data_IF_146076168856
#
_entry.id   IF_146076168856
#
_cell.length_a   1.000
_cell.length_b   1.000
_cell.length_c   1.000
_cell.angle_alpha   90.00
_cell.angle_beta   90.00
_cell.angle_gamma   90.00
#
_symmetry.space_group_name_H-M   'P 1'
#
loop_
_entity.id
_entity.type
_entity.pdbx_description
1 polymer ?
#
# COMPACT_ATOMS: atom_id res chain seq x y z
N UNK A 1 8.93 -25.64 -25.88
CA UNK A 1 8.06 -24.94 -24.56
C UNK A 1 8.33 -23.59 -23.98
N UNK A 2 8.83 -22.64 -24.70
CA UNK A 2 9.66 -21.84 -24.11
C UNK A 2 9.08 -19.98 -24.95
N UNK A 3 7.97 -20.08 -25.80
CA UNK A 3 7.56 -18.94 -26.01
C UNK A 3 6.40 -17.89 -25.35
N UNK A 4 5.63 -18.64 -24.67
CA UNK A 4 4.60 -18.13 -23.27
C UNK A 4 4.92 -17.30 -22.62
N UNK A 5 6.64 -17.25 -21.56
CA UNK A 5 7.00 -16.50 -20.75
C UNK A 5 7.55 -15.00 -21.31
N UNK A 6 7.82 -14.87 -22.59
CA UNK A 6 8.27 -13.77 -23.43
C UNK A 6 6.97 -12.26 -23.30
N UNK A 7 6.24 -13.50 -23.78
CA UNK A 7 4.69 -12.51 -24.07
C UNK A 7 4.01 -12.02 -22.29
N UNK A 8 3.71 -13.23 -21.76
CA UNK A 8 3.44 -12.56 -20.19
C UNK A 8 4.51 -10.85 -19.80
N UNK A 9 5.44 -11.02 -19.91
CA UNK A 9 6.56 -9.95 -19.51
C UNK A 9 5.94 -8.66 -20.05
N UNK A 10 6.15 -8.93 -21.89
CA UNK A 10 5.55 -7.30 -22.61
C UNK A 10 4.60 -7.06 -22.02
N UNK A 11 3.26 -7.71 -21.64
CA UNK A 11 1.79 -7.74 -21.38
C UNK A 11 2.13 -6.46 -19.56
N UNK A 12 2.89 -7.15 -18.96
CA UNK A 12 2.74 -6.82 -17.99
C UNK A 12 3.34 -5.17 -17.87
N UNK A 13 4.77 -5.24 -18.78
CA UNK A 13 5.00 -3.90 -18.77
C UNK A 13 4.65 -3.00 -19.33
N UNK A 14 3.76 -3.55 -20.37
CA UNK A 14 2.20 -2.70 -21.00
C UNK A 14 1.42 -2.03 -20.55
N UNK A 15 0.88 -2.44 -19.01
CA UNK A 15 0.14 -2.74 -18.25
C UNK A 15 0.83 -1.89 -17.17
N UNK A 16 1.65 -1.69 -16.76
CA UNK A 16 2.42 -0.95 -15.85
C UNK A 16 2.59 0.70 -16.72
N UNK A 17 3.16 0.52 -17.81
CA UNK A 17 3.06 1.95 -18.39
C UNK A 17 1.81 2.79 -19.25
N UNK A 18 1.09 1.78 -19.34
CA UNK A 18 -0.93 1.92 -19.41
C UNK A 18 -1.01 2.96 -18.35
N UNK A 19 -1.04 2.43 -16.85
CA UNK A 19 -1.52 2.89 -15.36
C UNK A 19 -0.51 4.52 -15.10
N UNK A 20 0.46 4.50 -15.48
CA UNK A 20 1.46 5.54 -15.52
C UNK A 20 0.29 6.67 -16.14
N UNK A 21 -0.63 7.04 -16.93
CA UNK A 21 -1.12 7.34 -18.08
C UNK A 21 -2.58 7.79 -17.52
N UNK A 22 -3.49 7.28 -16.85
CA UNK A 22 -4.47 7.55 -16.15
C UNK A 22 -4.81 7.88 -15.02
N UNK A 23 -4.67 9.03 -14.81
CA UNK A 23 -4.80 10.13 -13.53
C UNK A 23 -4.88 11.53 -13.66
N UNK A 24 -5.54 12.06 -14.72
CA UNK A 24 -5.96 13.26 -14.96
C UNK A 24 -7.01 13.94 -15.19
N UNK A 25 -7.71 13.67 -13.43
CA UNK A 25 -9.20 14.29 -12.94
C UNK A 25 -9.01 15.02 -11.86
N UNK A 26 -8.96 15.68 -11.60
CA UNK A 26 -8.90 16.65 -10.69
C UNK A 26 -9.04 18.14 -10.94
N UNK A 27 -9.95 18.59 -11.09
CA UNK A 27 -10.03 20.27 -11.44
C UNK A 27 -9.08 21.28 -10.45
N UNK A 28 -7.55 21.53 -11.15
CA UNK A 28 -7.45 23.07 -11.23
C UNK A 28 -8.14 23.83 -11.62
N UNK A 29 -8.90 24.45 -10.53
CA UNK A 29 -9.66 26.11 -10.86
C UNK A 29 -8.43 26.59 -11.16
N UNK A 30 -8.11 26.90 -12.22
CA UNK A 30 -7.33 28.07 -13.29
C UNK A 30 -6.99 29.26 -12.04
N UNK A 31 -5.90 29.29 -11.77
CA UNK A 31 -5.63 30.92 -10.69
C UNK A 31 -5.90 31.70 -11.67
N UNK A 32 -6.88 32.89 -11.13
CA UNK A 32 -7.83 33.56 -11.39
C UNK A 32 -7.34 34.68 -10.82
N UNK A 33 -6.46 35.02 -10.34
CA UNK A 33 -5.60 36.28 -10.12
C UNK A 33 -4.03 36.01 -10.47
N UNK A 34 -3.11 36.92 -11.41
CA UNK A 34 -2.75 37.76 -11.22
C UNK A 34 -3.01 38.71 -12.82
N UNK A 35 -4.14 38.65 -13.40
CA UNK A 35 -4.16 39.73 -14.17
C UNK A 35 -4.16 41.07 -13.81
N UNK A 36 -2.28 41.65 -14.68
CA UNK A 36 -1.92 43.24 -14.03
C UNK A 36 -3.59 43.74 -14.47
N UNK A 37 -3.69 44.60 -13.61
CA UNK A 37 -5.15 45.63 -14.22
C UNK A 37 -4.22 46.98 -14.91
N UNK A 38 -4.58 47.11 -15.97
CA UNK A 38 -4.40 48.23 -16.49
C UNK A 38 -4.96 49.71 -15.79
N UNK A 39 -3.85 50.55 -16.09
CA UNK A 39 -4.45 51.92 -15.12
C UNK A 39 -5.77 52.44 -16.02
N UNK A 40 -6.98 51.84 -15.81
CA UNK A 40 -8.21 52.42 -16.06
C UNK A 40 -8.51 53.53 -15.21
N UNK A 41 -8.36 54.86 -15.57
CA UNK A 41 -8.92 55.85 -15.22
C UNK A 41 -10.86 56.07 -14.69
N UNK A 42 -10.60 55.32 -13.45
CA UNK A 42 -12.04 55.79 -13.02
C UNK A 42 -12.28 56.53 -12.12
N UNK A 43 -13.01 57.63 -11.96
CA UNK A 43 -13.50 59.32 -11.42
C UNK A 43 -13.06 58.51 -9.86
N UNK A 44 -12.61 59.38 -9.41
CA UNK A 44 -11.57 59.15 -7.84
C UNK A 44 -13.18 59.21 -7.16
N UNK A 45 -13.75 57.99 -7.07
CA UNK A 45 -14.91 57.85 -5.66
C UNK A 45 -14.08 58.27 -4.71
N UNK A 46 -15.08 59.08 -3.48
CA UNK A 46 -14.69 59.79 -2.80
C UNK A 46 -14.24 58.28 -1.90
N UNK A 47 -12.78 58.13 -1.36
CA UNK A 47 -12.37 56.94 -0.54
C UNK A 47 -12.39 57.56 0.72
N UNK A 48 -13.71 56.25 1.25
CA UNK A 48 -13.80 56.52 2.76
C UNK A 48 -12.84 55.30 3.19
N UNK A 49 -12.35 55.54 3.94
CA UNK A 49 -11.44 54.99 4.74
C UNK A 49 -11.61 53.60 4.98
N UNK A 50 -10.98 52.61 4.25
CA UNK A 50 -11.86 51.11 4.56
C UNK A 50 -11.50 51.14 5.85
N UNK A 51 -10.51 51.27 7.01
CA UNK A 51 -10.40 50.86 8.49
C UNK A 51 -11.88 51.41 8.72
N UNK A 52 -12.10 52.32 8.44
CA UNK A 52 -13.71 53.01 9.15
C UNK A 52 -14.53 52.31 8.84
N UNK A 53 -14.45 51.21 7.92
CA UNK A 53 -15.75 50.82 7.55
C UNK A 53 -15.53 49.05 8.31
N UNK A 54 -13.82 48.59 8.49
CA UNK A 54 -13.59 47.54 9.44
C UNK A 54 -14.10 48.05 10.78
N UNK A 55 -13.73 48.97 11.38
CA UNK A 55 -14.12 49.46 12.65
C UNK A 55 -16.03 49.16 12.89
N UNK A 56 -16.70 49.21 11.80
CA UNK A 56 -18.24 49.12 11.87
C UNK A 56 -18.45 47.92 12.00
N UNK A 57 -17.80 46.64 11.56
CA UNK A 57 -18.10 45.34 11.58
C UNK A 57 -18.29 44.84 12.88
N UNK A 58 -19.31 44.04 13.59
CA UNK A 58 -19.72 43.16 14.42
C UNK A 58 -18.58 42.45 14.47
N UNK A 59 -17.87 42.90 16.24
CA UNK A 59 -16.91 42.03 17.09
C UNK A 59 -16.97 40.32 16.79
N UNK A 60 -18.39 39.81 16.58
CA UNK A 60 -18.56 38.33 16.86
C UNK A 60 -18.17 37.83 15.08
N UNK A 61 -17.81 38.69 14.20
CA UNK A 61 -17.15 38.21 13.24
C UNK A 61 -16.21 38.05 12.60
N UNK A 62 -15.08 37.88 14.32
CA UNK A 62 -14.13 37.57 14.37
C UNK A 62 -14.43 36.09 15.09
N UNK A 63 -14.72 35.64 15.47
CA UNK A 63 -15.12 34.17 16.11
C UNK A 63 -15.40 33.30 15.25
N UNK A 64 -14.39 32.38 15.76
CA UNK A 64 -14.15 31.02 14.47
C UNK A 64 -15.13 30.07 14.38
N UNK A 65 -16.34 30.22 15.56
CA UNK A 65 -17.32 29.56 15.99
C UNK A 65 -18.52 30.21 15.44
N UNK A 66 -18.67 31.41 15.31
CA UNK A 66 -19.72 31.92 14.94
C UNK A 66 -20.66 32.11 13.43
N UNK A 67 -21.85 31.06 13.30
CA UNK A 67 -22.46 31.55 12.14
C UNK A 67 -22.70 32.75 11.88
N UNK A 68 -22.11 33.55 10.83
CA UNK A 68 -22.96 34.74 10.38
C UNK A 68 -24.08 34.69 9.46
N UNK A 69 -24.39 33.53 8.99
CA UNK A 69 -25.11 33.35 8.06
C UNK A 69 -26.83 33.22 9.15
N UNK A 70 -26.70 32.52 10.09
CA UNK A 70 -27.60 32.29 11.07
C UNK A 70 -27.86 33.85 11.54
N UNK A 71 -26.88 34.70 12.03
CA UNK A 71 -26.74 36.09 12.32
C UNK A 71 -27.67 37.19 11.83
N UNK A 72 -27.22 36.85 10.55
CA UNK A 72 -27.49 37.80 9.39
C UNK A 72 -29.02 37.72 9.25
N UNK A 73 -29.42 36.10 9.38
CA UNK A 73 -31.06 35.78 8.97
C UNK A 73 -32.07 35.79 10.26
N UNK A 74 -31.50 36.00 11.31
CA UNK A 74 -32.17 36.33 12.30
C UNK A 74 -32.26 37.81 12.70
N UNK A 75 -31.78 38.68 11.80
CA UNK A 75 -31.94 40.22 11.73
C UNK A 75 -32.92 40.52 10.60
N UNK A 76 -33.63 39.37 10.00
CA UNK A 76 -34.82 39.75 9.41
C UNK A 76 -35.87 39.89 9.52
N UNK A 77 -36.83 40.97 9.78
CA UNK A 77 -38.07 40.57 9.74
C UNK A 77 -38.93 39.89 9.01
N UNK A 78 -39.96 39.18 9.62
CA UNK A 78 -40.78 37.99 9.07
C UNK A 78 -41.45 38.20 8.20
N UNK A 79 -41.96 39.70 7.66
CA UNK A 79 -42.77 39.61 6.10
C UNK A 79 -41.37 40.40 5.39
N UNK A 80 -40.27 39.82 4.69
CA UNK A 80 -39.45 40.55 4.31
C UNK A 80 -40.35 40.07 2.77
N UNK A 81 -39.73 41.95 2.35
CA UNK A 81 -39.59 42.34 1.31
C UNK A 81 -38.62 42.23 0.39
N UNK A 82 -38.33 41.81 -0.97
CA UNK A 82 -37.45 41.49 -2.10
C UNK A 82 -36.54 42.65 -1.86
N UNK A 83 -37.07 43.74 -2.00
CA UNK A 83 -36.31 44.82 -1.46
C UNK A 83 -35.39 45.52 -0.39
N UNK A 84 -35.98 45.08 0.79
CA UNK A 84 -35.29 44.56 1.90
C UNK A 84 -33.73 43.82 2.06
N UNK A 85 -33.92 42.54 1.14
CA UNK A 85 -32.87 41.64 1.43
C UNK A 85 -31.93 42.28 0.19
N UNK A 86 -32.70 42.69 -0.89
CA UNK A 86 -31.36 43.46 -1.90
C UNK A 86 -29.98 44.60 -1.44
N UNK A 87 -31.10 45.14 -0.37
CA UNK A 87 -30.36 46.81 0.76
C UNK A 87 -29.52 45.83 1.17
N UNK A 88 -29.88 45.02 2.27
CA UNK A 88 -29.00 44.16 3.06
C UNK A 88 -27.87 43.74 2.20
N UNK A 89 -28.16 43.00 1.14
CA UNK A 89 -27.19 42.07 0.25
C UNK A 89 -26.18 43.30 -0.63
N UNK A 90 -26.70 44.07 -1.01
CA UNK A 90 -25.72 45.05 -1.14
C UNK A 90 -24.94 46.00 -0.22
N UNK A 91 -25.38 46.46 1.16
CA UNK A 91 -24.85 46.46 2.27
C UNK A 91 -23.64 45.15 2.34
N UNK A 92 -24.07 44.21 2.57
CA UNK A 92 -22.73 42.94 2.84
C UNK A 92 -21.70 42.83 1.79
N UNK A 93 -22.08 43.45 0.57
CA UNK A 93 -20.98 43.17 -0.55
C UNK A 93 -20.59 44.23 -0.41
N UNK A 94 -20.61 45.43 0.03
CA UNK A 94 -19.56 46.84 -0.01
C UNK A 94 -18.86 46.31 1.43
N UNK A 95 -19.46 45.85 2.55
CA UNK A 95 -18.32 45.58 3.18
C UNK A 95 -17.20 44.22 3.36
N UNK A 96 -18.00 43.58 2.10
CA UNK A 96 -16.79 41.98 1.73
C UNK A 96 -15.87 43.04 0.79
N UNK A 97 -15.93 43.68 -0.15
CA UNK A 97 -15.09 45.13 -0.57
C UNK A 97 -14.08 45.53 0.03
N UNK A 98 -14.63 46.27 1.00
CA UNK A 98 -13.40 46.83 2.04
C UNK A 98 -12.93 46.23 2.77
N UNK A 99 -13.29 44.42 3.01
CA UNK A 99 -12.55 43.84 3.93
C UNK A 99 -11.43 42.83 2.68
N UNK A 100 -11.82 42.74 1.47
CA UNK A 100 -10.93 42.45 0.32
C UNK A 100 -9.98 43.48 -0.26
N UNK A 101 -10.20 44.48 0.01
CA UNK A 101 -9.27 45.83 -0.34
C UNK A 101 -7.99 45.61 0.68
N UNK A 102 -8.36 45.98 1.95
CA UNK A 102 -7.54 45.58 3.08
C UNK A 102 -6.75 44.96 3.33
N UNK A 103 -7.05 43.25 3.02
CA UNK A 103 -6.75 42.23 3.39
C UNK A 103 -5.66 42.43 2.03
N UNK A 104 -6.23 42.61 0.63
CA UNK A 104 -5.27 42.69 -0.63
C UNK A 104 -4.35 43.57 -0.33
N UNK A 105 -4.43 44.70 0.37
CA UNK A 105 -3.47 45.48 0.68
C UNK A 105 -1.62 45.01 1.86
N UNK A 106 -2.58 44.26 2.66
CA UNK A 106 -1.76 43.66 3.66
C UNK A 106 -1.13 42.52 3.25
N UNK A 107 -1.69 42.05 1.85
CA UNK A 107 -1.01 41.22 1.63
C UNK A 107 0.24 41.39 0.79
N UNK A 108 0.05 42.17 -0.05
CA UNK A 108 0.36 43.25 -0.70
C UNK A 108 1.99 43.53 0.07
N UNK A 109 1.89 44.48 0.94
CA UNK A 109 2.76 44.80 1.94
C UNK A 109 3.92 43.59 2.57
N UNK A 110 3.49 42.53 2.82
CA UNK A 110 4.05 41.48 3.24
C UNK A 110 4.13 40.21 2.05
N UNK A 111 4.18 40.31 0.75
CA UNK A 111 4.01 39.70 -0.42
C UNK A 111 5.22 38.71 -0.42
N UNK A 112 6.25 38.81 -0.17
CA UNK A 112 7.58 37.64 -0.15
C UNK A 112 7.11 36.89 1.06
N UNK A 113 6.73 38.02 2.45
CA UNK A 113 6.59 35.94 3.45
C UNK A 113 5.34 35.40 2.88
N UNK A 114 4.30 36.30 2.10
CA UNK A 114 3.15 34.70 2.01
C UNK A 114 3.39 34.06 1.20
N UNK A 115 4.00 34.43 -0.28
CA UNK A 115 4.56 33.84 -0.82
C UNK A 115 5.34 32.24 -0.55
N UNK A 116 6.46 32.93 0.06
CA UNK A 116 7.09 32.47 0.75
C UNK A 116 6.65 30.49 1.81
N UNK A 117 5.92 31.55 2.49
CA UNK A 117 4.45 30.44 3.45
C UNK A 117 3.60 29.35 2.53
N UNK A 118 3.35 30.34 1.70
CA UNK A 118 2.47 29.25 0.61
C UNK A 118 3.03 28.21 -0.16
N UNK A 119 4.38 28.32 -0.75
CA UNK A 119 5.55 27.30 -1.56
C UNK A 119 5.90 26.70 -0.06
N UNK A 120 6.01 26.57 1.17
CA UNK A 120 6.57 26.31 1.64
C UNK A 120 5.00 25.12 2.22
N UNK A 121 3.70 25.61 2.41
CA UNK A 121 2.38 24.97 2.95
C UNK A 121 2.33 23.48 1.67
N UNK A 122 2.76 23.90 0.41
CA UNK A 122 2.80 23.37 -0.53
C UNK A 122 3.32 22.26 -0.80
N UNK A 123 4.42 22.64 -0.53
CA UNK A 123 6.19 21.28 -0.03
C UNK A 123 5.95 20.51 0.74
N UNK A 124 5.03 20.91 1.83
CA UNK A 124 4.43 19.94 3.02
C UNK A 124 3.18 19.18 2.55
N UNK A 125 2.53 19.53 1.98
CA UNK A 125 1.68 18.64 1.09
C UNK A 125 1.73 17.79 0.17
N UNK A 126 2.75 17.96 -0.53
CA UNK A 126 3.43 17.18 -1.22
C UNK A 126 4.18 16.14 -0.80
N UNK A 127 5.26 16.38 0.29
CA UNK A 127 5.96 15.60 0.69
C UNK A 127 5.05 14.68 1.53
N UNK A 128 4.07 15.29 2.40
CA UNK A 128 3.25 14.64 2.96
C UNK A 128 2.33 13.20 1.81
N UNK A 129 1.94 13.36 1.15
CA UNK A 129 1.24 12.89 0.31
C UNK A 129 2.26 12.00 -0.19
N UNK A 130 3.38 11.85 -0.26
CA UNK A 130 4.43 11.38 -1.38
C UNK A 130 4.85 9.80 -0.14
N UNK A 131 5.29 10.22 0.89
CA UNK A 131 5.56 9.79 2.19
C UNK A 131 4.06 9.19 2.80
N UNK A 132 3.27 9.06 2.37
CA UNK A 132 2.01 8.25 2.31
C UNK A 132 2.14 7.30 1.64
N UNK A 133 2.15 7.39 0.41
CA UNK A 133 1.91 6.70 -0.60
C UNK A 133 2.99 5.56 -0.15
N UNK A 134 4.45 6.19 0.15
CA UNK A 134 5.41 5.40 0.60
C UNK A 134 5.40 4.54 1.16
N UNK A 135 4.90 5.08 2.54
CA UNK A 135 4.33 3.96 3.64
C UNK A 135 3.20 2.54 3.63
N UNK A 136 2.14 3.19 2.89
CA UNK A 136 1.08 2.75 2.15
C UNK A 136 1.81 1.42 1.30
N UNK A 137 2.89 1.87 0.56
CA UNK A 137 2.96 0.59 -0.74
C UNK A 137 4.05 -0.19 0.44
N UNK A 138 5.06 0.08 1.32
CA UNK A 138 6.07 -0.17 2.26
C UNK A 138 5.11 -1.52 2.62
N UNK A 139 4.12 -0.89 3.29
CA UNK A 139 3.30 -2.02 4.30
C UNK A 139 2.38 -2.77 3.11
N UNK A 140 2.53 -2.93 2.19
CA UNK A 140 1.71 -3.87 1.44
C UNK A 140 2.68 -4.75 0.93
N UNK A 141 4.19 -4.48 0.63
CA UNK A 141 4.79 -5.28 -0.19
C UNK A 141 5.64 -5.97 0.78
N UNK A 142 5.65 -5.52 2.47
CA UNK A 142 6.11 -6.28 3.58
C UNK A 142 5.28 -7.30 3.53
N UNK A 143 3.98 -6.84 3.54
CA UNK A 143 2.94 -7.99 3.58
C UNK A 143 3.18 -9.34 2.76
N UNK A 144 3.03 -8.55 1.77
CA UNK A 144 2.82 -10.03 0.80
C UNK A 144 4.45 -10.84 0.59
N UNK A 145 5.51 -9.97 0.77
CA UNK A 145 7.10 -10.72 1.51
C UNK A 145 7.03 -12.01 2.29
N UNK A 146 6.09 -11.55 3.48
CA UNK A 146 5.93 -12.63 4.78
C UNK A 146 5.12 -13.74 4.24
N UNK A 147 3.85 -13.10 3.48
CA UNK A 147 2.66 -14.57 3.08
C UNK A 147 3.58 -15.20 1.83
N UNK A 148 4.23 -14.99 1.17
CA UNK A 148 5.44 -15.39 -0.32
C UNK A 148 6.51 -16.39 1.16
N UNK A 149 6.99 -15.60 1.89
CA UNK A 149 7.78 -16.83 2.69
C UNK A 149 7.39 -17.74 3.78
N UNK A 150 5.86 -17.28 4.24
CA UNK A 150 5.36 -18.64 4.74
C UNK A 150 4.84 -19.46 4.07
N UNK A 151 4.42 -19.14 2.69
CA UNK A 151 4.00 -20.36 2.08
C UNK A 151 5.34 -21.00 1.18
N UNK A 152 6.65 -20.40 0.95
CA UNK A 152 7.27 -21.15 0.77
C UNK A 152 8.20 -21.81 1.91
N UNK A 153 8.29 -22.02 3.06
CA UNK A 153 8.14 -22.62 4.02
C UNK A 153 7.36 -23.79 4.14
N UNK A 154 5.94 -23.60 4.06
CA UNK A 154 5.28 -24.59 4.19
C UNK A 154 5.51 -25.77 2.84
N UNK A 155 5.92 -25.32 1.84
CA UNK A 155 6.40 -26.15 0.70
C UNK A 155 7.62 -26.69 1.24
N UNK A 156 8.61 -25.96 1.56
CA UNK A 156 10.17 -26.61 1.76
C UNK A 156 9.90 -27.85 2.72
N UNK A 157 8.67 -27.45 3.98
CA UNK A 157 8.35 -28.43 4.93
C UNK A 157 7.73 -29.54 4.53
N UNK A 158 6.75 -29.44 3.63
CA UNK A 158 6.45 -30.29 2.77
C UNK A 158 7.19 -31.73 2.26
N UNK A 159 7.90 -30.43 1.45
CA UNK A 159 8.99 -31.32 0.70
C UNK A 159 10.04 -32.44 1.35
N UNK A 160 10.40 -31.84 2.68
CA UNK A 160 11.30 -32.68 3.55
C UNK A 160 10.94 -33.73 4.20
N UNK A 161 9.03 -33.63 4.15
CA UNK A 161 8.36 -34.61 5.15
C UNK A 161 7.79 -35.81 3.68
N UNK A 162 7.50 -35.77 2.89
CA UNK A 162 7.62 -36.33 1.38
C UNK A 162 8.88 -37.06 1.19
N UNK A 163 10.38 -36.34 1.52
CA UNK A 163 11.31 -36.74 1.22
C UNK A 163 11.79 -38.19 2.20
N UNK A 164 11.36 -37.64 3.43
CA UNK A 164 11.44 -39.07 4.25
C UNK A 164 10.51 -39.78 4.47
N UNK A 165 9.18 -39.71 4.18
CA UNK A 165 8.44 -40.61 3.87
C UNK A 165 8.98 -41.44 2.63
N UNK A 166 9.27 -41.41 1.51
CA UNK A 166 9.99 -42.14 0.09
C UNK A 166 11.26 -42.50 0.85
N UNK A 167 12.03 -42.03 1.56
CA UNK A 167 13.14 -43.10 2.35
C UNK A 167 12.72 -44.00 3.04
N UNK A 168 11.71 -44.07 4.12
CA UNK A 168 11.46 -44.93 4.57
C UNK A 168 10.76 -45.74 4.28
N UNK A 169 9.85 -45.32 3.03
CA UNK A 169 8.86 -46.20 1.99
C UNK A 169 10.55 -47.86 1.31
N UNK A 170 11.42 -46.89 1.10
CA UNK A 170 12.34 -48.18 0.60
C UNK A 170 13.31 -48.75 0.93
N UNK A 171 13.19 -48.45 2.40
CA UNK A 171 13.71 -48.95 3.30
C UNK A 171 13.22 -50.33 3.72
N UNK A 172 11.39 -50.23 3.48
CA UNK A 172 10.57 -50.95 4.25
C UNK A 172 10.51 -51.89 3.20
N UNK A 173 10.63 -52.26 1.79
CA UNK A 173 10.76 -52.67 0.54
C UNK A 173 11.75 -53.50 0.48
N UNK A 174 13.00 -53.23 0.99
CA UNK A 174 13.91 -53.87 1.01
C UNK A 174 14.13 -55.01 2.34
N UNK A 175 13.61 -54.30 3.22
CA UNK A 175 13.51 -55.27 3.94
C UNK A 175 12.63 -56.30 3.35
N UNK A 176 11.16 -55.88 3.22
CA UNK A 176 10.21 -56.77 2.62
C UNK A 176 11.04 -57.58 1.45
N UNK A 177 12.09 -57.57 0.75
CA UNK A 177 13.08 -58.23 -0.37
C UNK A 177 13.43 -59.34 0.65
N UNK A 178 14.31 -58.65 1.58
CA UNK A 178 15.03 -59.30 2.59
C UNK A 178 14.39 -60.95 2.91
N UNK A 179 13.34 -60.71 3.28
CA UNK A 179 12.37 -61.32 4.52
C UNK A 179 11.85 -62.39 3.47
N UNK A 180 11.41 -62.15 2.18
CA UNK A 180 11.25 -62.53 0.88
C UNK A 180 12.25 -63.75 0.63
N UNK A 181 13.65 -63.38 0.51
CA UNK A 181 14.93 -64.51 -0.01
C UNK A 181 15.07 -64.88 1.51
N UNK A 182 14.67 -64.52 2.38
CA UNK A 182 14.78 -65.59 3.40
C UNK A 182 13.88 -67.05 3.80
N UNK A 183 12.70 -66.14 3.04
CA UNK A 183 11.71 -67.63 3.19
C UNK A 183 12.04 -68.29 2.04
N UNK A 184 12.64 -67.93 0.86
CA UNK A 184 13.60 -69.14 -0.10
C UNK A 184 14.49 -69.63 0.33
N UNK A 185 15.01 -69.33 1.32
CA UNK A 185 16.35 -69.78 1.91
C UNK A 185 15.74 -70.85 3.03
N UNK A 186 14.44 -70.70 3.73
CA UNK A 186 14.04 -71.72 4.50
C UNK A 186 13.31 -73.53 3.12
N UNK A 187 12.97 -72.42 2.12
CA UNK A 187 12.89 -73.85 1.14
C UNK A 187 13.83 -74.28 0.73
N UNK A 188 14.98 -73.86 0.73
CA UNK A 188 15.90 -74.81 0.18
C UNK A 188 16.02 -75.74 1.25
N UNK A 189 16.64 -75.03 2.53
CA UNK A 189 16.60 -76.07 3.27
C UNK A 189 15.54 -77.36 3.73
N UNK A 190 14.49 -76.91 3.44
CA UNK A 190 13.57 -78.17 3.43
C UNK A 190 13.41 -79.45 2.22
N UNK A 191 14.53 -78.56 1.09
CA UNK A 191 14.40 -79.56 -0.24
C UNK A 191 15.74 -80.26 0.04
N UNK A 192 16.46 -80.33 0.83
CA UNK A 192 17.86 -80.42 1.54
C UNK A 192 19.23 -80.02 0.53
N UNK A 193 18.69 -78.53 -0.16
CA UNK A 193 19.60 -78.15 -0.87
C UNK A 193 20.64 -77.25 -0.20
N UNK A 194 21.79 -77.50 0.22
CA UNK A 194 22.25 -77.16 1.65
C UNK A 194 23.20 -76.22 0.70
N UNK A 195 23.68 -76.54 -0.42
CA UNK A 195 25.31 -75.68 -1.18
C UNK A 195 24.62 -74.32 -1.53
N UNK A 196 23.28 -74.33 -2.16
CA UNK A 196 22.32 -73.48 -2.80
C UNK A 196 22.10 -72.48 -1.52
N UNK A 197 21.45 -73.10 -0.24
CA UNK A 197 20.84 -72.66 0.74
C UNK A 197 22.30 -71.80 1.57
N UNK A 198 23.49 -72.16 1.66
CA UNK A 198 24.39 -71.58 2.00
C UNK A 198 24.97 -70.34 1.62
N UNK A 199 25.31 -70.68 0.39
CA UNK A 199 25.07 -69.31 -0.87
C UNK A 199 24.40 -68.58 -0.71
N UNK A 200 22.88 -68.79 -1.14
CA UNK A 200 21.90 -67.66 -0.17
C UNK A 200 21.85 -66.76 0.69
N UNK A 201 22.50 -67.63 2.07
CA UNK A 201 22.72 -67.14 3.28
C UNK A 201 23.67 -66.06 3.19
N UNK A 202 25.01 -66.41 2.35
CA UNK A 202 26.23 -65.39 2.38
C UNK A 202 25.59 -64.00 1.87
N UNK A 203 24.73 -64.46 0.53
CA UNK A 203 24.33 -63.17 0.21
C UNK A 203 23.64 -62.27 0.74
N UNK A 204 22.47 -63.04 1.43
CA UNK A 204 21.58 -62.28 2.41
C UNK A 204 22.03 -61.64 3.71
N UNK A 205 22.90 -61.76 3.66
CA UNK A 205 23.90 -61.06 4.91
C UNK A 205 24.68 -60.04 4.46
N UNK A 206 24.95 -60.27 3.74
CA UNK A 206 26.21 -59.30 3.03
C UNK A 206 25.02 -57.78 2.88
N UNK A 207 23.69 -58.63 1.78
CA UNK A 207 23.00 -57.49 1.59
C UNK A 207 22.36 -56.57 3.08
N UNK A 208 21.72 -57.64 3.78
CA UNK A 208 21.43 -56.89 5.03
C UNK A 208 22.73 -56.03 6.15
N UNK A 209 23.77 -56.27 6.14
CA UNK A 209 24.79 -55.39 6.68
C UNK A 209 24.52 -54.23 5.47
N UNK A 210 24.50 -54.15 4.02
CA UNK A 210 24.40 -52.79 3.36
C UNK A 210 23.51 -51.96 3.91
N UNK A 211 22.40 -52.74 4.31
CA UNK A 211 21.26 -51.98 4.84
C UNK A 211 21.32 -51.30 6.32
N UNK A 212 22.05 -52.46 6.71
CA UNK A 212 22.48 -51.75 8.34
C UNK A 212 23.08 -50.13 8.23
N UNK A 213 24.45 -50.31 7.93
CA UNK A 213 24.87 -48.88 7.04
C UNK A 213 24.17 -47.83 6.64
N UNK A 214 23.42 -48.35 5.59
CA UNK A 214 22.78 -46.77 5.35
C UNK A 214 21.04 -46.29 6.33
N UNK A 215 21.13 -47.72 6.72
CA UNK A 215 19.98 -47.18 8.18
C UNK A 215 20.66 -46.00 9.36
N UNK A 216 22.14 -46.56 8.83
CA UNK A 216 23.26 -45.37 10.34
C UNK A 216 22.76 -44.00 9.47
N UNK A 217 23.15 -43.86 8.73
CA UNK A 217 23.71 -42.49 7.94
C UNK A 217 22.26 -41.66 8.05
N UNK A 218 20.87 -42.51 7.94
CA UNK A 218 20.24 -41.70 8.00
C UNK A 218 19.53 -40.95 10.03
N UNK A 219 20.55 -40.98 10.27
CA UNK A 219 20.71 -40.54 12.14
C UNK A 219 20.52 -38.49 11.84
N UNK A 220 20.21 -37.75 10.99
CA UNK A 220 20.58 -36.77 10.78
C UNK A 220 19.74 -35.82 11.80
N UNK A 221 17.90 -36.45 12.94
CA UNK A 221 18.03 -36.65 13.57
C UNK A 221 18.63 -36.30 14.96
N UNK A 222 20.02 -36.26 15.24
CA UNK A 222 21.04 -35.79 15.95
C UNK A 222 21.27 -34.06 16.00
N UNK A 223 21.17 -33.70 14.65
CA UNK A 223 21.81 -32.01 14.46
C UNK A 223 20.55 -31.02 14.69
N UNK A 224 19.87 -31.03 15.61
CA UNK A 224 18.66 -30.32 15.80
C UNK A 224 18.06 -30.31 17.71
N UNK A 225 18.97 -30.34 18.33
CA UNK A 225 18.69 -30.69 19.85
C UNK A 225 20.11 -29.89 20.29
#
# INVERSE_FOLDING_TARGET
>A
SGVGASAKEEALRASVAARARGGAGGGGSASACVARPRPSSLPARAKRDPNAVLESLDVRYYDPQFDALEHELAELPGEVSNREIHVKCVALMKLKEAVDEVLCGRIMDNYSEFIEGMTQVSELQHDLTMAHVVVKNGRRFTRRAVDGVEGALEVVANSKRKERLLQTLRLAEEIREALAAREALRGLLGERQYARAMAGAIELREALGELAERGGEGSGIQALR
#
